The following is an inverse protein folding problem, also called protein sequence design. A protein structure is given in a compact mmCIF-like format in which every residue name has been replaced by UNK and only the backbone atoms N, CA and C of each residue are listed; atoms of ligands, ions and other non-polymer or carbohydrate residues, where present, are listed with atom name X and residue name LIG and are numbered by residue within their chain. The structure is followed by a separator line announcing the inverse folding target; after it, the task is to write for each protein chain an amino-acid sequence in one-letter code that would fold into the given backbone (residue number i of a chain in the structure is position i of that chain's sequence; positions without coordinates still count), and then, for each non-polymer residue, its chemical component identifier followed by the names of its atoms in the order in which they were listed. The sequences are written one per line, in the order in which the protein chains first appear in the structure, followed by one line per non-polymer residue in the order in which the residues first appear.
data_IF_885763774026
#
_entry.id   IF_885763774026
#
_cell.length_a   1.000
_cell.length_b   1.000
_cell.length_c   1.000
_cell.angle_alpha   90.00
_cell.angle_beta   90.00
_cell.angle_gamma   90.00
#
_symmetry.space_group_name_H-M   'P 1'
#
loop_
_entity.id
_entity.type
_entity.pdbx_description
1 polymer ?
#
# COMPACT_ATOMS: atom_id res chain seq x y z
N UNK A 1 24.35 -22.18 11.52
CA UNK A 1 22.81 -21.69 11.72
C UNK A 1 23.02 -20.36 12.11
N UNK A 2 22.83 -19.47 10.90
CA UNK A 2 22.35 -18.12 11.56
C UNK A 2 21.24 -18.06 11.89
N UNK A 3 21.20 -17.26 13.00
CA UNK A 3 19.63 -16.80 13.31
C UNK A 3 18.75 -16.18 12.34
N UNK A 4 17.78 -17.16 11.73
CA UNK A 4 16.61 -16.27 11.12
C UNK A 4 16.04 -14.73 11.68
N UNK A 5 15.82 -13.40 11.25
CA UNK A 5 15.27 -12.73 12.03
C UNK A 5 14.30 -13.17 11.98
N UNK A 6 13.43 -13.32 13.33
CA UNK A 6 12.50 -13.64 13.79
C UNK A 6 11.74 -12.62 14.80
N UNK A 7 10.54 -11.96 14.54
CA UNK A 7 9.54 -10.60 15.21
C UNK A 7 10.09 -11.23 16.62
N UNK A 8 10.69 -10.65 17.49
CA UNK A 8 10.73 -10.57 19.04
C UNK A 8 9.11 -11.12 19.64
N UNK A 9 8.19 -9.88 18.86
CA UNK A 9 6.71 -10.15 19.83
C UNK A 9 5.67 -9.84 18.90
N UNK A 10 4.32 -10.63 18.85
CA UNK A 10 3.02 -10.78 18.18
C UNK A 10 2.94 -8.86 17.82
N UNK A 11 3.04 -7.81 19.11
CA UNK A 11 2.38 -6.29 18.36
C UNK A 11 3.56 -5.84 17.86
N UNK A 12 5.33 -6.62 17.80
CA UNK A 12 6.32 -6.09 16.63
C UNK A 12 5.98 -6.53 15.31
N UNK A 13 5.05 -7.90 15.38
CA UNK A 13 4.61 -8.40 14.05
C UNK A 13 3.49 -7.40 13.19
N UNK A 14 2.72 -6.60 14.24
CA UNK A 14 1.17 -6.66 13.76
C UNK A 14 1.45 -4.73 13.23
N UNK A 15 2.43 -4.34 13.74
CA UNK A 15 3.05 -2.54 13.99
C UNK A 15 3.73 -2.96 12.83
N UNK A 16 4.66 -4.26 12.28
CA UNK A 16 5.41 -4.16 11.11
C UNK A 16 4.33 -4.18 9.77
N UNK A 17 3.59 -5.07 9.97
CA UNK A 17 2.64 -5.59 9.09
C UNK A 17 1.91 -4.34 8.96
N UNK A 18 1.44 -3.85 9.87
CA UNK A 18 0.58 -2.56 9.36
C UNK A 18 1.18 -1.29 9.06
N UNK A 19 2.34 -1.10 9.16
CA UNK A 19 3.64 -0.30 8.82
C UNK A 19 3.50 -0.49 7.29
N UNK A 20 3.58 -1.90 6.42
CA UNK A 20 3.44 -2.21 5.08
C UNK A 20 2.49 -1.89 4.56
N UNK A 21 1.02 -2.29 5.10
CA UNK A 21 0.02 -1.77 4.62
C UNK A 21 -0.89 -0.66 4.64
N UNK A 22 -0.29 0.24 5.51
CA UNK A 22 -0.64 1.84 6.07
C UNK A 22 0.74 2.66 5.27
N UNK A 23 0.50 2.93 4.02
CA UNK A 23 1.15 3.39 3.46
C UNK A 23 0.66 4.40 2.53
N UNK A 24 1.13 4.39 1.08
CA UNK A 24 0.48 5.31 0.25
C UNK A 24 -1.14 4.58 -0.39
N UNK A 25 -1.38 3.70 0.11
CA UNK A 25 -2.30 2.58 -0.52
C UNK A 25 -3.62 4.04 0.46
N UNK A 26 -3.33 3.78 1.65
CA UNK A 26 -4.57 4.01 2.79
C UNK A 26 -4.66 6.26 2.38
N UNK A 27 -3.21 6.23 2.38
CA UNK A 27 -3.23 7.85 2.55
C UNK A 27 -3.35 8.64 1.32
N UNK A 28 -2.67 8.10 0.63
CA UNK A 28 -2.50 8.71 -1.01
C UNK A 28 -3.76 8.25 -2.08
N UNK A 29 -3.35 6.58 -2.36
CA UNK A 29 -4.51 5.77 -3.61
C UNK A 29 -5.64 6.19 -3.28
N UNK A 30 -6.30 5.42 -1.54
CA UNK A 30 -7.46 5.57 -1.62
C UNK A 30 -8.32 6.93 -1.97
N UNK A 31 -7.89 8.06 -1.43
CA UNK A 31 -8.82 8.97 -1.52
C UNK A 31 -9.12 9.36 -3.08
N UNK A 32 -7.98 9.71 -3.86
CA UNK A 32 -8.55 9.73 -5.54
C UNK A 32 -8.68 8.91 -6.06
N UNK A 33 -8.73 7.67 -5.83
CA UNK A 33 -9.71 6.59 -6.17
C UNK A 33 -11.34 6.35 -6.04
N UNK A 34 -11.29 6.76 -4.76
CA UNK A 34 -12.73 6.97 -3.95
C UNK A 34 -13.28 8.57 -4.81
N UNK A 35 -12.78 9.54 -5.07
CA UNK A 35 -12.55 10.49 -6.11
C UNK A 35 -12.91 10.59 -7.76
N UNK A 36 -12.22 9.33 -7.64
CA UNK A 36 -12.88 9.26 -9.37
C UNK A 36 -13.64 8.58 -9.51
N UNK A 37 -13.99 7.52 -8.69
CA UNK A 37 -15.23 6.35 -8.56
C UNK A 37 -16.55 6.51 -8.05
N UNK A 38 -16.85 7.30 -7.67
CA UNK A 38 -18.08 8.07 -7.22
C UNK A 38 -18.29 8.04 -5.56
N UNK A 39 -17.19 8.08 -4.82
CA UNK A 39 -17.27 8.85 -3.45
C UNK A 39 -17.71 7.82 -2.53
N UNK A 40 -18.93 8.18 -1.67
CA UNK A 40 -19.29 7.08 -1.39
C UNK A 40 -19.79 5.59 -1.11
N UNK A 41 -19.88 5.60 -2.84
CA UNK A 41 -20.61 4.64 -3.30
C UNK A 41 -18.98 3.25 -3.36
N UNK A 42 -17.84 4.13 -3.71
CA UNK A 42 -16.70 3.23 -3.66
C UNK A 42 -16.14 2.76 -2.21
N UNK A 43 -16.25 3.66 -1.31
CA UNK A 43 -16.07 3.95 0.04
C UNK A 43 -16.45 2.43 0.68
N UNK A 44 -18.13 2.40 0.34
CA UNK A 44 -18.76 1.31 0.98
C UNK A 44 -18.16 -0.22 -0.01
N UNK A 45 -18.11 -0.05 -1.48
CA UNK A 45 -17.66 -1.12 -2.12
C UNK A 45 -16.09 -1.77 -1.36
N UNK A 46 -15.39 -0.28 -1.31
CA UNK A 46 -13.71 -1.17 -0.72
C UNK A 46 -14.20 -1.31 0.76
N UNK A 47 -14.99 -0.84 1.43
CA UNK A 47 -14.87 -1.62 2.75
C UNK A 47 -15.83 -2.96 2.79
N UNK A 48 -16.62 -3.57 1.86
CA UNK A 48 -17.31 -4.48 1.53
C UNK A 48 -16.14 -5.56 1.07
N UNK A 49 -15.43 -5.32 0.53
CA UNK A 49 -14.08 -6.11 -0.75
C UNK A 49 -13.13 -6.63 0.56
N UNK A 50 -13.01 -5.30 1.74
CA UNK A 50 -11.90 -5.47 2.29
C UNK A 50 -12.18 -6.27 3.25
N UNK A 51 -13.35 -6.13 4.05
CA UNK A 51 -13.78 -6.76 5.17
C UNK A 51 -14.27 -8.56 4.61
N UNK A 52 -14.74 -9.01 3.79
CA UNK A 52 -15.35 -10.52 2.80
C UNK A 52 -14.50 -10.69 2.01
N UNK A 53 -13.41 -10.11 1.52
CA UNK A 53 -12.25 -11.09 0.89
C UNK A 53 -11.04 -10.66 1.41
N UNK A 54 -10.48 -9.43 1.66
CA UNK A 54 -9.20 -8.58 1.91
C UNK A 54 -8.92 -9.60 3.62
N UNK A 55 -9.73 -9.42 4.36
CA UNK A 55 -9.37 -10.26 5.75
C UNK A 55 -9.33 -11.85 5.48
N UNK A 56 -10.76 -12.12 4.93
CA UNK A 56 -10.19 -13.58 4.59
C UNK A 56 -8.94 -14.63 3.95
N UNK A 57 -8.68 -13.41 2.84
CA UNK A 57 -7.30 -13.47 2.20
C UNK A 57 -6.03 -13.52 2.95
N UNK A 58 -5.81 -12.24 3.81
CA UNK A 58 -4.92 -11.65 4.92
C UNK A 58 -4.45 -13.19 5.96
N UNK A 59 -5.59 -13.52 6.82
CA UNK A 59 -5.60 -14.71 7.44
C UNK A 59 -4.83 -16.04 6.58
N UNK A 60 -5.61 -16.41 5.53
CA UNK A 60 -4.13 -17.37 4.37
C UNK A 60 -3.01 -16.90 4.78
N UNK A 61 -2.80 -15.81 3.76
CA UNK A 61 -1.26 -15.81 3.46
C UNK A 61 -0.69 -15.84 4.67
N UNK A 62 -1.41 -15.73 6.01
CA UNK A 62 -0.66 -15.46 7.28
C UNK A 62 -0.17 -16.60 7.74
N UNK A 63 -1.36 -17.65 7.55
CA UNK A 63 -1.62 -19.21 7.70
C UNK A 63 -0.51 -19.92 7.04
N UNK A 64 -0.38 -19.77 5.62
CA UNK A 64 0.78 -20.19 4.92
C UNK A 64 1.87 -19.53 5.22
N UNK A 65 2.64 -18.46 5.85
CA UNK A 65 3.49 -17.74 5.73
C UNK A 65 4.05 -18.84 7.43
N UNK A 66 3.19 -18.69 7.77
CA UNK A 66 3.32 -19.11 9.56
C UNK A 66 3.31 -20.77 9.59
N UNK A 67 3.12 -21.19 8.33
CA UNK A 67 3.16 -22.91 8.24
C UNK A 67 4.70 -23.42 7.65
N UNK A 68 4.80 -22.31 6.60
CA UNK A 68 5.81 -22.50 5.42
C UNK A 68 7.04 -21.85 6.16
N UNK A 69 7.61 -21.27 7.01
CA UNK A 69 8.78 -20.40 7.70
C UNK A 69 9.71 -20.28 7.02
N UNK A 70 9.67 -20.23 5.58
CA UNK A 70 10.79 -19.92 4.41
C UNK A 70 10.32 -18.73 3.55
N UNK A 71 11.22 -18.56 2.75
CA UNK A 71 11.29 -17.23 1.65
C UNK A 71 10.07 -17.40 0.69
N UNK A 72 9.37 -16.63 -0.06
CA UNK A 72 8.26 -16.86 -0.62
C UNK A 72 7.94 -17.84 -1.85
N UNK A 73 9.40 -17.41 -2.64
CA UNK A 73 9.62 -17.85 -4.00
C UNK A 73 9.67 -19.75 -3.62
N UNK A 74 10.23 -20.45 -2.62
CA UNK A 74 10.21 -21.48 -1.90
C UNK A 74 8.87 -21.89 -1.05
N UNK A 75 8.11 -21.30 -0.85
CA UNK A 75 7.15 -21.48 0.29
C UNK A 75 6.29 -22.26 -0.38
N UNK A 76 5.72 -22.62 -1.08
CA UNK A 76 5.02 -23.36 -1.99
C UNK A 76 4.98 -24.42 -2.34
N UNK A 77 7.07 -25.08 -2.75
CA UNK A 77 6.84 -26.18 -3.82
C UNK A 77 7.49 -26.70 -2.13
N UNK A 78 8.04 -26.47 -1.06
CA UNK A 78 8.33 -26.79 0.20
C UNK A 78 6.66 -27.14 0.83
N UNK A 79 5.43 -26.60 1.01
CA UNK A 79 4.63 -26.84 1.58
C UNK A 79 3.79 -27.89 0.74
N UNK A 80 3.68 -28.14 -0.67
CA UNK A 80 3.06 -28.88 -1.59
C UNK A 80 3.97 -30.27 -2.00
N UNK A 81 4.86 -30.39 -1.52
CA UNK A 81 6.04 -31.27 -2.20
C UNK A 81 6.14 -30.79 -4.17
N UNK A 82 5.80 -30.06 -4.34
CA UNK A 82 5.61 -29.69 -5.86
C UNK A 82 6.34 -28.79 -6.20
N UNK A 83 7.60 -29.07 -6.89
CA UNK A 83 8.61 -27.69 -7.48
C UNK A 83 7.55 -26.55 -8.41
N UNK A 84 6.90 -26.75 -9.08
CA UNK A 84 6.40 -25.94 -10.21
C UNK A 84 5.38 -24.94 -9.28
N UNK A 85 4.94 -24.99 -7.94
CA UNK A 85 4.09 -24.42 -7.45
C UNK A 85 4.97 -23.02 -7.07
N UNK A 86 6.05 -22.90 -7.16
CA UNK A 86 6.90 -22.06 -6.63
C UNK A 86 7.03 -20.86 -7.62
N UNK A 87 6.01 -21.12 -8.72
CA UNK A 87 5.67 -20.12 -9.90
C UNK A 87 4.33 -18.45 -8.92
N UNK A 88 4.24 -19.37 -8.22
CA UNK A 88 3.29 -18.32 -7.45
C UNK A 88 3.95 -16.90 -6.69
N UNK A 89 4.98 -17.77 -5.84
CA UNK A 89 5.75 -16.57 -5.31
C UNK A 89 6.64 -15.62 -6.44
N UNK A 90 7.08 -16.45 -7.64
CA UNK A 90 8.08 -15.45 -8.24
C UNK A 90 6.97 -14.91 -9.23
N UNK A 91 5.86 -15.11 -9.44
CA UNK A 91 4.40 -13.90 -9.34
C UNK A 91 4.33 -12.89 -8.77
N UNK A 92 4.26 -13.62 -8.00
CA UNK A 92 4.48 -12.30 -6.42
C UNK A 92 5.53 -10.95 -5.99
N UNK A 93 6.81 -11.78 -6.63
CA UNK A 93 8.22 -11.52 -6.32
C UNK A 93 8.21 -10.23 -7.50
N UNK A 94 7.57 -10.65 -8.62
CA UNK A 94 7.33 -10.13 -10.46
C UNK A 94 6.56 -8.65 -9.26
N UNK A 95 5.35 -9.11 -8.99
CA UNK A 95 4.50 -7.81 -8.63
C UNK A 95 5.06 -6.82 -7.60
N UNK A 96 5.59 -7.34 -6.39
CA UNK A 96 6.21 -6.51 -6.08
C UNK A 96 7.35 -5.23 -6.30
N UNK A 97 8.01 -5.64 -7.53
CA UNK A 97 9.03 -4.78 -8.10
C UNK A 97 8.76 -4.21 -9.17
N UNK A 98 7.57 -4.29 -9.62
CA UNK A 98 6.54 -3.28 -10.51
C UNK A 98 6.19 -2.27 -9.32
N UNK A 99 5.47 -2.74 -8.33
CA UNK A 99 4.93 -2.00 -7.51
C UNK A 99 5.37 -1.00 -6.95
N UNK A 100 7.29 -1.62 -6.69
CA UNK A 100 8.17 -0.64 -5.44
C UNK A 100 8.26 0.77 -7.02
N UNK A 101 8.58 0.28 -8.63
CA UNK A 101 8.43 1.23 -9.80
C UNK A 101 7.87 2.18 -9.31
N UNK A 102 6.48 2.07 -9.45
CA UNK A 102 5.68 3.42 -9.68
C UNK A 102 5.39 3.81 -8.26
N UNK A 103 5.46 3.02 -6.94
CA UNK A 103 5.32 3.71 -5.64
C UNK A 103 6.52 4.47 -5.13
N UNK A 104 7.46 4.48 -6.06
CA UNK A 104 8.81 5.59 -6.05
C UNK A 104 8.53 7.07 -5.90
N UNK A 105 8.09 6.57 -7.55
CA UNK A 105 7.58 8.19 -8.32
C UNK A 105 6.81 9.13 -7.18
N UNK A 106 5.57 8.42 -6.69
CA UNK A 106 4.89 9.08 -5.29
C UNK A 106 5.67 9.33 -4.38
N UNK A 107 6.51 8.53 -4.09
CA UNK A 107 7.66 8.64 -2.55
C UNK A 107 8.45 10.18 -3.53
N UNK A 108 8.51 10.00 -4.23
CA UNK A 108 10.07 11.18 -5.02
C UNK A 108 9.12 12.32 -5.03
N UNK A 109 7.90 12.66 -4.84
CA UNK A 109 6.91 13.77 -4.87
C UNK A 109 6.60 14.52 -3.42
N UNK A 110 6.85 13.17 -2.36
CA UNK A 110 6.74 13.22 -0.90
C UNK A 110 8.48 13.91 -0.85
N UNK A 111 9.71 13.75 -1.47
CA UNK A 111 10.77 14.29 -1.15
C UNK A 111 10.81 15.28 -1.67
N UNK A 112 10.31 15.95 -2.67
CA UNK A 112 10.06 17.35 -3.48
C UNK A 112 9.67 18.06 -2.66
N UNK A 113 8.22 18.08 -1.96
CA UNK A 113 7.56 18.36 -0.94
C UNK A 113 8.38 18.57 0.14
N UNK A 114 8.79 17.78 0.88
CA UNK A 114 9.28 18.40 1.53
C UNK A 114 10.99 19.16 1.42
N UNK A 115 11.33 19.20 0.64
CA UNK A 115 12.61 19.66 0.31
C UNK A 115 11.71 21.83 -0.05
N UNK A 116 10.89 21.30 -0.81
CA UNK A 116 10.20 22.67 -1.11
C UNK A 116 9.91 23.91 0.17
N UNK A 117 8.72 23.10 1.16
CA UNK A 117 8.31 23.76 2.49
C UNK A 117 9.18 23.98 3.06
N UNK A 118 10.46 23.10 3.04
CA UNK A 118 11.78 23.27 4.26
C UNK A 118 12.47 24.73 3.59
N UNK A 119 12.52 24.83 2.51
CA UNK A 119 13.05 26.02 1.97
C UNK A 119 12.26 27.40 2.41
N UNK A 120 11.28 26.90 2.40
CA UNK A 120 9.94 28.00 2.14
C UNK A 120 10.02 28.88 4.15
N UNK A 121 10.12 27.96 5.01
CA UNK A 121 10.01 27.99 6.31
C UNK A 121 11.43 28.33 6.84
N UNK A 122 12.53 28.16 5.98
CA UNK A 122 13.67 29.03 6.32
C UNK A 122 14.46 30.80 5.09
N UNK A 123 13.15 31.09 4.82
CA UNK A 123 12.85 32.08 4.43
C UNK A 123 13.80 31.81 2.44
N UNK A 124 14.14 30.79 2.41
CA UNK A 124 14.99 30.65 0.72
C UNK A 124 14.09 30.25 0.38
N UNK A 125 12.56 29.63 0.41
CA UNK A 125 11.56 29.66 -0.68
C UNK A 125 10.97 31.07 -0.96
N UNK A 126 9.99 31.28 -2.02
CA UNK A 126 9.18 32.41 -2.77
C UNK A 126 7.88 31.93 -2.30
N UNK A 127 6.77 32.43 -1.82
CA UNK A 127 5.50 32.23 -1.98
C UNK A 127 5.20 31.58 -0.24
N UNK A 128 3.90 31.21 -0.26
CA UNK A 128 3.03 30.86 0.64
C UNK A 128 2.85 29.39 0.03
N UNK A 129 2.16 28.14 1.18
CA UNK A 129 1.71 26.91 0.93
C UNK A 129 1.11 26.73 0.13
N UNK A 130 -0.05 27.52 0.02
CA UNK A 130 -0.87 27.46 -1.19
C UNK A 130 -0.31 27.68 -3.20
N UNK A 131 0.92 28.57 -3.18
CA UNK A 131 1.17 28.90 -3.89
C UNK A 131 2.12 27.74 -4.71
N UNK A 132 2.37 26.26 -4.07
CA UNK A 132 2.90 25.28 -4.97
C UNK A 132 1.86 24.78 -5.53
N UNK A 133 2.29 24.55 -6.75
CA UNK A 133 1.58 23.91 -8.01
C UNK A 133 2.23 22.88 -8.29
N UNK A 134 1.68 21.44 -7.38
CA UNK A 134 1.68 19.92 -7.87
C UNK A 134 1.71 19.87 -9.56
N UNK A 135 1.33 20.34 -10.24
CA UNK A 135 0.76 20.09 -11.53
C UNK A 135 2.74 20.58 -12.08
N UNK A 136 2.95 21.74 -12.03
CA UNK A 136 4.13 22.36 -12.71
C UNK A 136 5.24 21.33 -11.75
N UNK A 137 5.47 21.07 -10.89
CA UNK A 137 6.30 20.34 -9.91
C UNK A 137 6.49 18.95 -10.84
N UNK A 138 5.47 17.94 -11.01
CA UNK A 138 5.45 17.27 -11.77
C UNK A 138 5.71 17.20 -13.06
N UNK A 139 5.49 18.13 -13.52
CA UNK A 139 5.50 18.34 -14.95
C UNK A 139 7.26 18.65 -15.50
N UNK A 140 8.08 19.03 -14.17
CA UNK A 140 9.38 19.06 -14.43
C UNK A 140 10.42 17.47 -14.30
N UNK A 141 10.83 17.11 -15.32
CA UNK A 141 11.41 15.84 -15.77
C UNK A 141 12.36 15.50 -14.77
N UNK A 142 13.36 16.37 -14.80
CA UNK A 142 14.46 16.88 -14.10
C UNK A 142 14.50 16.29 -12.63
N UNK A 143 13.66 17.34 -11.93
CA UNK A 143 13.17 17.42 -10.42
C UNK A 143 12.37 16.00 -9.95
N UNK A 144 11.30 15.48 -11.06
CA UNK A 144 10.72 14.35 -10.66
C UNK A 144 11.67 12.83 -10.35
N UNK A 145 12.93 13.14 -11.30
CA UNK A 145 13.87 11.73 -11.74
C UNK A 145 14.42 12.28 -10.05
N UNK A 146 15.20 12.89 -9.94
CA UNK A 146 15.56 12.98 -8.76
C UNK A 146 15.25 12.96 -7.63
N UNK A 147 13.64 13.30 -7.24
CA UNK A 147 13.49 13.40 -6.23
C UNK A 147 13.03 11.38 -6.01
N UNK A 148 12.65 10.93 -6.80
CA UNK A 148 12.77 9.60 -7.37
C UNK A 148 14.21 8.84 -6.87
N UNK A 149 14.73 9.03 -7.59
CA UNK A 149 16.27 8.35 -7.53
C UNK A 149 16.55 8.46 -5.87
N UNK A 150 16.04 9.77 -4.98
CA UNK A 150 16.68 10.17 -3.28
C UNK A 150 15.90 8.97 -3.10
N UNK A 151 14.49 8.89 -2.82
CA UNK A 151 13.88 7.78 -2.39
C UNK A 151 13.86 6.77 -2.28
N UNK A 152 14.36 5.87 -3.59
CA UNK A 152 14.78 4.54 -3.75
C UNK A 152 16.33 4.35 -3.26
N UNK A 153 17.25 5.52 -3.21
CA UNK A 153 18.41 5.44 -2.37
C UNK A 153 18.31 5.58 -1.21
N UNK A 154 17.09 6.12 -0.46
CA UNK A 154 16.84 5.85 1.09
C UNK A 154 16.49 4.62 1.71
N UNK A 155 15.50 3.76 0.82
CA UNK A 155 14.99 2.59 0.96
C UNK A 155 16.11 1.49 0.55
N UNK A 156 17.03 2.23 -0.33
CA UNK A 156 17.96 1.02 -0.73
C UNK A 156 19.28 0.78 0.30
N UNK A 157 19.81 1.99 1.20
CA UNK A 157 20.75 2.07 2.03
C UNK A 157 19.86 1.50 3.42
N UNK A 158 18.28 1.84 4.21
CA UNK A 158 18.28 0.77 4.85
C UNK A 158 17.92 -0.49 4.65
N UNK A 159 17.45 -0.49 3.47
CA UNK A 159 17.73 -2.34 3.25
C UNK A 159 18.99 -3.41 3.34
N UNK A 160 20.18 -2.28 2.81
CA UNK A 160 21.44 -2.70 2.72
C UNK A 160 22.11 -2.83 4.64
N UNK A 161 21.89 -1.86 5.59
CA UNK A 161 22.02 -1.93 6.65
C UNK A 161 21.30 -2.86 7.53
N UNK A 162 19.96 -3.41 6.82
CA UNK A 162 19.61 -4.17 7.76
C UNK A 162 18.88 -3.65 9.16
N UNK A 163 18.84 -2.36 8.88
CA UNK A 163 18.07 -1.57 10.33
C UNK A 163 16.62 -1.68 10.64
N UNK A 164 16.04 -3.44 10.51
CA UNK A 164 14.53 -3.67 10.57
C UNK A 164 14.28 -3.25 12.07
N UNK A 165 14.88 -3.91 12.82
CA UNK A 165 14.81 -3.31 14.44
C UNK A 165 14.81 -1.67 14.86
N UNK A 166 15.58 -1.12 13.85
CA UNK A 166 15.60 0.19 14.22
C UNK A 166 14.30 1.15 13.51
N UNK A 167 13.77 0.11 12.38
CA UNK A 167 12.53 0.96 11.85
C UNK A 167 11.23 0.16 13.15
N UNK A 168 11.04 -0.92 13.72
CA UNK A 168 10.19 -1.23 14.19
C UNK A 168 9.87 -0.13 15.51
N UNK A 169 11.42 0.24 16.41
CA UNK A 169 10.99 1.18 17.14
C UNK A 169 10.57 2.38 16.52
N UNK A 170 11.08 2.96 15.34
CA UNK A 170 10.69 3.93 14.93
C UNK A 170 9.07 3.97 14.55
N UNK A 171 8.59 2.85 14.30
CA UNK A 171 7.26 3.09 14.06
C UNK A 171 6.35 2.83 15.27
N UNK A 172 6.85 2.04 15.96
CA UNK A 172 6.02 2.59 17.48
C UNK A 172 5.51 4.22 17.48
N UNK A 173 6.74 4.96 17.12
CA UNK A 173 6.42 5.98 17.76
C UNK A 173 5.80 7.19 16.32
N UNK A 174 5.91 6.85 15.32
CA UNK A 174 6.21 7.63 13.94
C UNK A 174 4.20 6.94 13.46
N UNK A 175 3.80 5.76 13.27
CA UNK A 175 2.69 5.47 13.30
C UNK A 175 1.45 6.46 14.03
N UNK A 176 1.44 6.50 15.14
CA UNK A 176 0.47 6.92 15.99
C UNK A 176 0.85 8.48 16.03
N UNK A 177 1.49 8.86 15.83
CA UNK A 177 1.80 10.46 15.57
C UNK A 177 1.35 10.90 13.84
N UNK A 178 1.52 10.01 12.83
CA UNK A 178 1.07 10.09 11.63
C UNK A 178 -0.89 10.38 12.01
N UNK A 179 -1.03 9.65 13.01
CA UNK A 179 -2.15 9.40 13.55
C UNK A 179 -3.47 10.58 13.89
N UNK A 180 -2.26 11.19 14.59
CA UNK A 180 -2.90 12.27 15.18
C UNK A 180 -2.64 13.30 14.47
N UNK A 181 -1.44 13.40 13.78
CA UNK A 181 -1.94 14.63 12.87
C UNK A 181 -2.80 14.89 11.61
N UNK A 182 -3.34 13.37 11.08
CA UNK A 182 -4.53 12.87 10.26
C UNK A 182 -5.65 13.85 11.22
N UNK A 183 -5.66 13.14 12.64
CA UNK A 183 -7.06 13.89 13.30
C UNK A 183 -7.20 14.83 13.51
N UNK A 184 -5.70 15.65 13.06
CA UNK A 184 -6.03 17.00 13.40
C UNK A 184 -6.39 17.90 12.14
N UNK A 185 -5.88 17.29 10.85
CA UNK A 185 -6.10 17.60 9.27
C UNK A 185 -7.64 17.72 9.00
N UNK A 186 -8.47 16.20 9.84
CA UNK A 186 -9.82 16.26 9.45
C UNK A 186 -10.43 16.98 10.36
N UNK A 187 -10.11 17.49 11.68
CA UNK A 187 -10.45 18.41 12.62
C UNK A 187 -10.75 19.79 11.52
N UNK A 188 -9.69 20.16 11.47
CA UNK A 188 -9.39 21.53 10.10
C UNK A 188 -10.10 21.65 8.85
N UNK A 189 -10.46 20.60 8.50
CA UNK A 189 -10.85 20.06 7.08
C UNK A 189 -12.56 20.40 7.42
N UNK A 190 -13.12 19.87 8.89
CA UNK A 190 -14.28 19.79 8.48
C UNK A 190 -15.07 21.12 9.36
N UNK A 191 -13.82 21.99 9.68
CA UNK A 191 -14.07 23.56 10.40
C UNK A 191 -14.02 24.70 8.80
N UNK A 192 -13.97 24.13 7.30
CA UNK A 192 -14.22 24.98 6.42
C UNK A 192 -15.30 25.21 5.65
N UNK A 193 -15.15 26.19 5.28
CA UNK A 193 -16.55 26.20 4.26
C UNK A 193 -17.20 25.48 3.40
N UNK A 194 -18.28 24.92 2.96
CA UNK A 194 -18.47 24.14 2.45
C UNK A 194 -18.59 22.54 2.69
N UNK A 195 -17.48 22.69 4.02
CA UNK A 195 -17.45 21.13 4.46
C UNK A 195 -18.31 19.66 4.16
N UNK A 196 -19.27 20.29 4.72
CA UNK A 196 -20.76 19.52 4.90
C UNK A 196 -20.84 18.60 3.36
N UNK A 197 -20.70 19.13 2.12
CA UNK A 197 -21.01 18.48 0.75
C UNK A 197 -19.88 17.66 0.34
N UNK A 198 -18.59 17.73 1.27
CA UNK A 198 -17.08 16.96 0.82
C UNK A 198 -17.51 15.86 2.00
N UNK A 199 -18.22 15.93 2.79
CA UNK A 199 -18.13 15.08 4.05
C UNK A 199 -19.37 14.39 3.28
N UNK A 200 -20.87 14.53 2.61
CA UNK A 200 -21.60 13.77 2.13
C UNK A 200 -21.00 13.27 0.79
N UNK A 201 -20.34 13.96 0.22
CA UNK A 201 -19.76 12.72 -0.61
C UNK A 201 -18.95 11.70 -0.62
N UNK A 202 -18.08 11.81 0.59
CA UNK A 202 -17.29 10.74 0.56
C UNK A 202 -18.01 9.48 1.47
N UNK A 203 -19.34 9.88 2.58
CA UNK A 203 -19.95 9.21 3.53
C UNK A 203 -21.29 8.73 3.01
N UNK A 204 -22.22 9.30 1.79
CA UNK A 204 -23.15 8.88 1.44
C UNK A 204 -22.92 8.18 0.45
N UNK A 205 -23.70 6.96 0.38
CA UNK A 205 -23.12 5.95 -0.73
C UNK A 205 -24.39 6.07 -2.05
N UNK A 206 -24.26 6.78 -2.94
CA UNK A 206 -24.70 6.92 -4.17
C UNK A 206 -24.40 5.74 -4.99
N UNK A 207 -25.02 4.78 -5.34
CA UNK A 207 -25.02 3.90 -5.83
C UNK A 207 -25.21 4.08 -7.55
N UNK A 208 -25.69 5.13 -8.22
CA UNK A 208 -25.62 6.14 -9.19
C UNK A 208 -24.36 6.67 -9.96
N UNK A 209 -23.93 6.82 -8.64
CA UNK A 209 -22.40 7.38 -9.32
C UNK A 209 -21.06 6.31 -8.89
N UNK A 210 -21.73 5.11 -9.20
CA UNK A 210 -20.59 3.92 -9.22
C UNK A 210 -20.61 3.30 -10.63
N UNK A 211 -19.73 3.06 -11.40
CA UNK A 211 -19.61 2.52 -12.64
C UNK A 211 -19.09 0.92 -11.96
N UNK A 212 -18.99 0.07 -13.19
CA UNK A 212 -18.64 -1.43 -12.96
C UNK A 212 -17.16 -1.55 -12.93
N UNK A 213 -16.59 -0.64 -13.64
CA UNK A 213 -15.22 0.20 -13.23
C UNK A 213 -14.85 0.45 -11.92
N UNK A 214 -15.64 1.42 -11.07
CA UNK A 214 -15.13 1.38 -9.50
C UNK A 214 -15.08 0.59 -8.95
N UNK A 215 -16.16 -0.43 -8.97
CA UNK A 215 -16.20 -1.70 -8.59
C UNK A 215 -15.01 -3.00 -8.68
N UNK A 216 -14.75 -2.52 -9.92
CA UNK A 216 -13.28 -3.58 -9.62
C UNK A 216 -11.83 -2.94 -9.16
N UNK A 217 -11.99 -0.94 -9.44
CA UNK A 217 -11.17 -0.86 -8.86
C UNK A 217 -11.23 -0.67 -7.22
N UNK A 218 -12.57 -0.66 -6.62
CA UNK A 218 -12.06 -0.86 -5.23
C UNK A 218 -12.11 -2.09 -4.66
N UNK A 219 -11.74 -3.42 -5.48
CA UNK A 219 -11.24 -4.75 -5.05
C UNK A 219 -10.04 -4.49 -5.10
N UNK A 220 -9.37 -4.09 -6.62
CA UNK A 220 -7.79 -4.30 -6.69
C UNK A 220 -7.68 -2.86 -5.40
N UNK A 221 -7.98 -1.82 -5.15
CA UNK A 221 -7.79 -1.09 -3.57
C UNK A 221 -7.74 -1.59 -2.63
N UNK A 222 -8.85 -2.61 -2.12
CA UNK A 222 -8.87 -3.48 -1.13
C UNK A 222 -7.43 -4.09 -1.12
N UNK A 223 -6.44 -4.90 -2.47
CA UNK A 223 -5.59 -5.76 -2.37
C UNK A 223 -4.20 -4.98 -2.15
N UNK A 224 -4.49 -3.71 -2.61
CA UNK A 224 -3.45 -3.08 -2.33
C UNK A 224 -3.38 -2.76 -1.36
N UNK A 225 -4.50 -2.11 -0.15
CA UNK A 225 -4.54 -1.46 1.11
C UNK A 225 -3.53 -2.42 1.90
N UNK A 226 -4.21 -3.94 1.46
CA UNK A 226 -3.61 -4.66 2.60
C UNK A 226 -2.73 -5.81 1.67
N UNK A 227 -1.98 -5.07 1.12
CA UNK A 227 -0.68 -6.02 0.44
C UNK A 227 -1.12 -7.54 -0.29
N UNK A 228 -1.95 -7.66 -0.39
CA UNK A 228 -2.77 -9.02 -0.74
C UNK A 228 -2.36 -9.48 -2.50
N UNK A 229 -2.12 -10.68 -2.22
CA UNK A 229 -1.56 -11.22 -3.58
C UNK A 229 -0.49 -11.15 -4.36
N UNK A 230 0.41 -10.51 -3.68
CA UNK A 230 1.62 -10.15 -3.63
C UNK A 230 3.31 -11.15 -3.08
N UNK A 231 2.72 -12.29 -1.92
CA UNK A 231 3.16 -13.08 -1.42
C UNK A 231 3.98 -11.70 0.00
N UNK A 232 4.12 -10.89 0.10
CA UNK A 232 4.53 -10.05 1.12
C UNK A 232 3.65 -9.77 2.48
N UNK A 233 2.75 -10.23 2.58
CA UNK A 233 2.31 -10.41 3.69
C UNK A 233 2.42 -12.21 3.88
N UNK A 234 2.63 -13.76 3.18
CA UNK A 234 3.34 -14.34 3.16
C UNK A 234 4.91 -14.65 3.79
N UNK A 235 5.24 -13.72 3.84
CA UNK A 235 6.80 -13.78 4.10
C UNK A 235 6.57 -13.07 5.62
N UNK A 236 6.17 -12.06 5.32
CA UNK A 236 6.02 -11.36 7.00
C UNK A 236 5.72 -12.21 8.04
N UNK A 237 4.71 -13.10 7.59
CA UNK A 237 4.15 -14.42 8.72
C UNK A 237 5.04 -15.55 8.69
N UNK A 238 5.90 -15.42 7.80
CA UNK A 238 7.23 -16.32 7.78
C UNK A 238 7.86 -15.95 8.91
N UNK A 239 8.34 -15.15 9.38
CA UNK A 239 8.85 -14.29 10.34
C UNK A 239 8.24 -13.97 11.99
N UNK A 240 7.14 -14.86 11.64
CA UNK A 240 6.48 -14.47 12.92
C UNK A 240 6.82 -15.20 14.20
N UNK A 241 6.10 -15.02 15.52
CA UNK A 241 6.27 -15.82 16.65
C UNK A 241 5.02 -16.80 16.76
N UNK A 242 5.67 -18.25 17.38
CA UNK A 242 5.16 -19.18 17.27
C UNK A 242 3.48 -18.30 18.37
N UNK A 243 3.57 -17.31 19.12
CA UNK A 243 2.48 -17.22 20.45
C UNK A 243 1.17 -16.57 19.23
N UNK A 244 1.55 -15.69 18.06
CA UNK A 244 0.81 -14.85 17.54
C UNK A 244 -0.30 -15.47 16.62
N UNK A 245 -1.54 -15.07 17.89
CA UNK A 245 -2.89 -14.91 16.92
C UNK A 245 -3.09 -14.52 15.21
N UNK A 246 -3.05 -15.28 14.45
CA UNK A 246 -3.15 -14.75 13.29
C UNK A 246 -5.00 -13.79 13.09
N UNK A 247 -5.61 -14.48 13.55
CA UNK A 247 -6.84 -13.86 13.57
C UNK A 247 -7.22 -12.06 14.38
N UNK A 248 -6.70 -12.30 15.13
CA UNK A 248 -6.68 -11.09 16.13
C UNK A 248 -5.48 -10.09 14.98
N UNK A 249 -4.03 -10.17 14.65
CA UNK A 249 -3.51 -9.99 13.38
C UNK A 249 -4.02 -9.42 12.10
N UNK A 250 -4.89 -9.97 11.69
CA UNK A 250 -5.45 -9.55 10.96
C UNK A 250 -6.43 -8.76 10.77
N UNK A 251 -7.03 -8.71 11.93
CA UNK A 251 -8.31 -8.38 11.87
C UNK A 251 -7.85 -6.58 12.16
N UNK A 252 -6.48 -6.27 13.35
CA UNK A 252 -6.40 -5.32 13.72
C UNK A 252 -5.52 -4.58 13.00
N UNK A 253 -5.14 -5.11 11.61
CA UNK A 253 -4.43 -4.76 10.54
C UNK A 253 -5.59 -4.01 9.55
N UNK A 254 -6.32 -4.69 9.26
CA UNK A 254 -7.65 -4.82 8.96
C UNK A 254 -8.66 -3.24 8.96
N UNK A 255 -9.08 -3.11 10.40
CA UNK A 255 -9.44 -1.62 10.95
C UNK A 255 -8.51 -0.75 11.00
N UNK A 256 -7.31 -0.51 11.25
CA UNK A 256 -6.16 -0.16 11.46
C UNK A 256 -6.53 0.84 10.30
N UNK A 257 -6.23 0.10 8.75
CA UNK A 257 -6.28 0.30 7.21
C UNK A 257 -7.28 0.80 6.55
N UNK A 258 -8.38 0.42 7.47
CA UNK A 258 -9.79 1.28 7.40
C UNK A 258 -10.19 2.36 7.53
N UNK A 259 -9.46 2.63 8.91
CA UNK A 259 -9.76 4.14 9.65
C UNK A 259 -8.74 5.10 9.31
N UNK A 260 -7.57 4.62 9.08
CA UNK A 260 -6.78 5.67 7.96
C UNK A 260 -6.91 6.00 7.14
N UNK A 261 -7.74 5.01 5.98
CA UNK A 261 -8.58 5.05 4.53
C UNK A 261 -9.46 5.95 4.43
N UNK A 262 -10.04 5.89 5.97
CA UNK A 262 -11.73 7.02 6.36
C UNK A 262 -10.86 8.04 6.76
N UNK A 263 -10.37 8.58 7.45
CA UNK A 263 -9.32 9.79 7.93
C UNK A 263 -8.86 10.28 6.86
N UNK A 264 -8.36 9.71 6.08
CA UNK A 264 -7.80 10.39 4.88
C UNK A 264 -8.46 11.10 3.94
N UNK A 265 -9.68 9.91 3.33
CA UNK A 265 -10.98 10.41 2.65
C UNK A 265 -11.43 11.99 3.35
N UNK A 266 -11.63 12.07 5.13
CA UNK A 266 -12.20 13.04 5.63
C UNK A 266 -11.13 14.39 5.75
N UNK A 267 -10.13 13.90 5.51
CA UNK A 267 -8.76 15.08 5.15
C UNK A 267 -8.70 15.93 4.09
N UNK A 268 -9.18 15.44 2.93
CA UNK A 268 -9.68 15.88 1.54
C UNK A 268 -10.54 16.49 1.19
N UNK A 269 -11.72 15.69 1.09
CA UNK A 269 -12.92 15.58 0.62
C UNK A 269 -13.47 16.71 1.60
N UNK A 270 -13.65 17.02 2.60
CA UNK A 270 -14.38 18.18 3.18
C UNK A 270 -13.61 19.76 2.79
N UNK A 271 -12.76 20.12 2.53
CA UNK A 271 -11.78 20.78 2.10
C UNK A 271 -11.56 21.28 0.57
N UNK A 272 -12.09 20.12 -0.22
CA UNK A 272 -11.84 20.37 -1.62
C UNK A 272 -12.92 21.69 -2.02
N UNK A 273 -14.49 21.48 -1.57
CA UNK A 273 -15.03 22.58 -1.87
C UNK A 273 -14.60 24.12 -1.54
N UNK A 274 -13.87 24.19 -0.04
CA UNK A 274 -13.93 25.13 0.03
C UNK A 274 -12.61 26.10 -0.69
N UNK A 275 -11.40 25.31 -1.60
CA UNK A 275 -10.73 25.50 -2.12
C UNK A 275 -10.94 25.40 -3.63
N UNK A 276 -12.13 24.74 -4.29
CA UNK A 276 -12.49 25.04 -5.75
C UNK A 276 -12.26 23.53 -6.26
N UNK A 277 -11.33 22.32 -5.39
CA UNK A 277 -10.92 21.53 -6.28
C UNK A 277 -12.27 20.28 -6.38
N UNK A 278 -11.49 19.52 -7.57
CA UNK A 278 -12.40 18.69 -7.72
C UNK A 278 -12.59 17.71 -7.19
N UNK A 279 -13.05 16.25 -6.83
CA UNK A 279 -12.54 15.13 -6.77
C UNK A 279 -12.17 14.59 -7.38
N UNK A 280 -11.68 14.50 -8.79
CA UNK A 280 -11.41 13.62 -9.63
C UNK A 280 -10.08 14.13 -10.75
N UNK A 281 -9.72 15.03 -9.14
CA UNK A 281 -8.30 15.57 -10.19
C UNK A 281 -6.82 14.76 -9.76
N UNK A 282 -6.98 13.12 -9.36
CA UNK A 282 -6.43 11.98 -9.92
C UNK A 282 -5.32 11.92 -8.63
N UNK A 283 -4.16 11.46 -9.12
CA UNK A 283 -3.24 11.40 -8.60
C UNK A 283 -2.23 12.36 -7.79
N UNK A 284 -2.42 13.44 -7.90
CA UNK A 284 -2.09 14.95 -7.70
C UNK A 284 -3.64 15.10 -6.43
N UNK A 285 -4.05 14.82 -6.24
CA UNK A 285 -5.52 15.08 -5.64
C UNK A 285 -5.04 15.47 -3.86
N UNK A 286 -4.29 14.91 -3.02
CA UNK A 286 -3.67 15.31 -1.60
C UNK A 286 -2.70 15.99 -1.77
N UNK A 287 -2.00 16.09 -2.83
CA UNK A 287 -0.42 17.48 -3.12
C UNK A 287 -1.32 18.80 -3.50
N UNK A 288 -2.22 18.76 -4.13
CA UNK A 288 -3.04 20.33 -4.32
C UNK A 288 -4.06 20.26 -2.95
N UNK A 289 -4.54 19.80 -2.17
CA UNK A 289 -5.46 19.90 -1.50
C UNK A 289 -4.92 20.51 -0.18
N UNK A 290 -4.25 19.23 0.18
CA UNK A 290 -3.15 19.51 1.93
C UNK A 290 -2.70 20.67 1.89
N UNK A 291 -1.51 21.05 1.07
CA UNK A 291 -0.75 22.56 1.41
C UNK A 291 -1.46 23.55 1.78
N UNK A 292 -3.65 23.42 1.04
CA UNK A 292 -4.50 24.64 1.03
C UNK A 292 -4.85 24.32 2.67
N UNK A 293 -5.21 23.26 3.35
CA UNK A 293 -5.60 22.90 4.10
C UNK A 293 -5.10 23.38 5.52
N UNK A 294 -3.45 23.29 5.15
CA UNK A 294 -2.23 23.96 6.58
C UNK A 294 -1.95 25.11 6.37
N UNK A 295 -2.15 26.00 5.39
CA UNK A 295 -1.94 27.28 4.72
C UNK A 295 -3.31 27.65 6.13
N UNK A 296 -4.40 27.63 5.88
CA UNK A 296 -5.75 28.25 7.28
C UNK A 296 -4.99 27.77 8.68
N UNK A 297 -4.07 27.29 8.66
CA UNK A 297 -3.77 26.95 10.22
C UNK A 297 -2.59 28.00 10.90
N UNK A 298 -2.57 28.71 11.94
CA UNK A 298 -1.43 29.07 12.34
C UNK A 298 -0.57 28.30 12.56
N UNK A 299 1.21 28.82 12.23
CA UNK A 299 2.29 27.60 11.68
C UNK A 299 2.12 26.48 11.05
N UNK A 300 0.97 27.26 10.00
CA UNK A 300 0.75 25.39 8.98
C UNK A 300 1.53 24.93 8.37
N UNK A 301 3.01 25.69 8.07
CA UNK A 301 4.14 25.05 7.09
C UNK A 301 4.71 24.24 8.04
N UNK A 302 4.47 24.49 9.62
CA UNK A 302 5.59 23.33 9.88
C UNK A 302 4.63 22.37 10.58
N UNK A 303 3.89 22.51 10.86
CA UNK A 303 2.71 21.37 10.61
C UNK A 303 2.98 20.36 9.50
N UNK A 304 2.47 21.02 8.24
CA UNK A 304 3.14 20.66 6.90
C UNK A 304 4.62 19.90 6.36
N UNK A 305 5.33 20.41 7.26
CA UNK A 305 6.50 19.54 7.32
C UNK A 305 6.34 18.29 7.76
N UNK A 306 6.48 18.26 9.34
CA UNK A 306 6.00 17.49 10.44
C UNK A 306 5.04 16.69 9.52
N UNK A 307 4.31 16.80 9.01
CA UNK A 307 2.70 15.66 8.22
C UNK A 307 3.78 14.76 7.17
N UNK A 308 4.79 15.54 6.65
CA UNK A 308 4.67 15.35 5.06
C UNK A 308 5.99 14.28 5.52
N UNK A 309 6.80 14.61 6.54
CA UNK A 309 8.02 13.63 7.11
C UNK A 309 7.24 12.31 8.04
N UNK A 310 5.98 12.20 8.40
CA UNK A 310 5.95 11.15 9.21
C UNK A 310 4.66 10.56 7.56
N UNK A 311 4.65 10.98 6.48
CA UNK A 311 4.22 10.42 5.55
C UNK A 311 5.19 10.07 4.87
N UNK A 312 6.32 10.20 4.83
CA UNK A 312 7.31 9.92 3.99
C UNK A 312 7.62 8.75 4.85
N UNK A 313 7.92 8.65 6.23
CA UNK A 313 8.23 7.78 7.16
C UNK A 313 7.48 6.08 6.73
N UNK A 314 5.69 6.84 6.61
CA UNK A 314 5.28 5.17 6.06
C UNK A 314 4.99 4.86 4.69
N UNK A 315 5.26 5.84 3.68
CA UNK A 315 5.89 5.20 2.31
C UNK A 315 7.17 4.49 2.53
N UNK A 316 8.19 5.15 3.25
CA UNK A 316 9.42 4.42 3.38
C UNK A 316 9.31 2.87 3.97
N UNK A 317 8.72 2.44 4.95
CA UNK A 317 8.45 1.27 5.63
C UNK A 317 7.79 0.38 4.55
N UNK A 318 6.69 0.77 3.74
CA UNK A 318 6.00 0.10 2.76
C UNK A 318 7.28 -0.09 1.51
N UNK A 319 7.78 0.99 1.29
CA UNK A 319 9.12 0.46 0.39
C UNK A 319 9.83 -0.03 0.49
N UNK A 320 10.59 -0.43 1.51
CA UNK A 320 11.54 -1.30 2.61
C UNK A 320 11.23 -2.45 2.66
N UNK A 321 9.89 -2.99 3.09
CA UNK A 321 9.45 -4.26 2.55
C UNK A 321 9.39 -4.58 1.22
N UNK A 322 8.70 -3.91 0.28
CA UNK A 322 9.11 -4.10 -1.34
C UNK A 322 10.41 -4.91 -1.76
N UNK A 323 11.60 -3.88 -1.44
CA UNK A 323 13.07 -3.98 -2.17
C UNK A 323 13.16 -5.19 -1.16
N UNK A 324 12.81 -5.56 0.27
CA UNK A 324 13.47 -6.68 1.00
C UNK A 324 13.33 -7.90 0.30
N UNK A 325 11.57 -8.03 -0.01
CA UNK A 325 11.10 -9.21 -0.02
C UNK A 325 12.09 -9.85 -1.64
N UNK A 326 12.24 -8.73 -2.50
CA UNK A 326 13.26 -8.97 -3.69
C UNK A 326 14.53 -9.38 -3.00
N UNK A 327 15.45 -8.75 -2.44
CA UNK A 327 16.75 -8.83 -1.87
C UNK A 327 16.22 -10.27 -1.26
N UNK A 328 15.80 -10.54 -0.27
CA UNK A 328 15.68 -11.83 0.49
C UNK A 328 15.76 -13.10 -0.33
N UNK A 329 15.03 -13.13 -1.33
CA UNK A 329 15.38 -14.09 -2.40
C UNK A 329 16.39 -14.63 -2.86
N UNK A 330 17.55 -13.33 -3.22
CA UNK A 330 18.68 -13.80 -3.75
C UNK A 330 19.88 -13.52 -3.34
N UNK A 331 19.20 -13.20 -1.94
CA UNK A 331 20.48 -13.44 -1.06
C UNK A 331 20.40 -15.05 -0.41
N UNK A 332 19.39 -15.50 -0.56
CA UNK A 332 19.14 -17.02 0.37
C UNK A 332 19.51 -17.30 2.01
N UNK A 333 19.30 -15.96 2.51
CA UNK A 333 19.90 -15.85 3.94
C UNK A 333 21.44 -15.80 4.09
N UNK A 334 22.06 -15.39 2.76
CA UNK A 334 23.52 -14.71 2.98
C UNK A 334 23.76 -13.24 2.80
N UNK A 335 24.13 -12.73 3.97
CA UNK A 335 24.23 -11.43 3.98
C UNK A 335 25.25 -11.13 3.33
N UNK A 336 26.54 -11.52 2.66
CA UNK A 336 27.46 -10.77 1.99
C UNK A 336 27.16 -10.41 0.75
N UNK A 337 26.05 -11.12 0.18
CA UNK A 337 25.45 -11.04 -0.59
C UNK A 337 24.44 -9.66 -0.60
N UNK A 338 23.68 -9.08 0.68
CA UNK A 338 22.73 -8.30 0.81
C UNK A 338 23.05 -6.72 -0.10
N UNK A 339 24.33 -6.48 0.26
CA UNK A 339 24.59 -4.96 -0.37
C UNK A 339 24.06 -4.90 -1.91
N UNK A 340 25.24 -6.10 -2.34
CA UNK A 340 25.27 -6.01 -4.10
C UNK A 340 23.55 -6.42 -4.58
N UNK A 341 22.91 -6.96 -4.47
CA UNK A 341 22.02 -7.26 -4.51
C UNK A 341 20.63 -6.70 -4.37
N UNK A 342 20.71 -5.64 -3.04
CA UNK A 342 20.35 -3.87 -2.92
C UNK A 342 20.63 -3.51 -4.12
N UNK A 343 22.02 -3.06 -4.02
CA UNK A 343 21.89 -1.97 -5.04
C UNK A 343 21.43 -2.44 -6.52
N UNK A 344 21.95 -3.69 -7.25
CA UNK A 344 21.05 -3.80 -8.18
C UNK A 344 19.65 -4.54 -8.41
N UNK A 345 19.07 -4.39 -7.36
CA UNK A 345 17.54 -4.36 -7.20
C UNK A 345 16.81 -3.02 -7.29
N UNK A 346 17.61 -1.76 -6.47
CA UNK A 346 17.45 -0.63 -6.57
C UNK A 346 17.73 0.16 -8.29
N UNK A 347 18.62 -0.61 -8.61
CA UNK A 347 19.17 -0.02 -9.95
C UNK A 347 18.15 -0.06 -10.96
N UNK A 348 17.39 -1.38 -11.08
CA UNK A 348 16.82 -1.84 -11.80
C UNK A 348 15.42 -1.52 -11.59
N UNK A 349 14.88 -1.35 -10.42
CA UNK A 349 13.69 -0.35 -10.32
C UNK A 349 13.70 0.78 -10.29
N UNK A 350 14.84 1.94 -10.21
CA UNK A 350 14.83 2.39 -11.22
C UNK A 350 15.04 3.06 -12.11
N UNK A 351 15.65 2.21 -13.26
CA UNK A 351 15.40 2.34 -14.44
C UNK A 351 14.36 1.72 -15.10
N UNK A 352 13.64 1.08 -14.67
CA UNK A 352 12.41 0.62 -15.09
C UNK A 352 11.07 1.62 -14.74
N UNK A 353 11.20 2.37 -13.70
CA UNK A 353 10.57 3.29 -13.03
C UNK A 353 10.60 4.94 -13.61
N UNK A 354 11.48 5.16 -14.68
CA UNK A 354 11.60 6.82 -15.29
C UNK A 354 10.58 6.74 -16.08
N UNK A 355 10.28 5.68 -16.91
CA UNK A 355 9.74 6.06 -18.02
C UNK A 355 7.59 6.08 -17.22
N UNK A 356 7.21 5.51 -16.19
CA UNK A 356 6.40 6.34 -15.25
C UNK A 356 6.54 7.44 -14.65
N UNK A 357 7.61 8.05 -14.05
CA UNK A 357 7.64 9.38 -13.46
C UNK A 357 7.94 10.11 -14.82
N UNK A 358 8.86 9.73 -15.76
CA UNK A 358 8.44 10.87 -17.20
C UNK A 358 7.15 11.01 -17.72
N UNK A 359 6.02 10.24 -17.78
CA UNK A 359 4.53 9.91 -17.78
C UNK A 359 3.80 11.26 -17.39
N UNK A 360 4.10 12.05 -16.35
CA UNK A 360 3.77 12.90 -15.88
C UNK A 360 4.06 14.56 -16.62
N UNK A 361 5.35 14.61 -17.60
CA UNK A 361 6.36 15.59 -17.99
C UNK A 361 6.00 15.14 -19.57
N UNK A 362 7.36 14.67 -19.72
CA UNK A 362 7.74 14.50 -21.52
C UNK A 362 7.37 13.58 -22.05
N UNK A 363 6.40 12.24 -21.68
CA UNK A 363 5.73 11.11 -21.63
C UNK A 363 4.42 11.00 -21.88
N UNK A 364 4.17 12.38 -21.26
CA UNK A 364 2.15 12.76 -21.16
C UNK A 364 1.46 12.49 -22.18
N UNK A 365 1.98 12.77 -23.45
CA UNK A 365 1.55 12.52 -24.40
C UNK A 365 0.88 10.53 -24.55
N UNK A 366 1.95 10.06 -24.19
CA UNK A 366 2.20 8.22 -24.33
C UNK A 366 0.51 7.95 -23.33
N UNK A 367 -0.60 7.51 -24.21
CA UNK A 367 -1.52 7.29 -23.33
C UNK A 367 -1.84 5.50 -24.20
N UNK A 368 -2.15 4.49 -23.50
CA UNK A 368 -3.21 3.20 -23.77
C UNK A 368 -3.15 1.99 -22.73
N UNK A 369 -4.05 1.71 -23.10
CA UNK A 369 -4.57 0.33 -22.31
C UNK A 369 -5.45 0.98 -21.47
N UNK A 370 -4.53 1.11 -20.13
CA UNK A 370 -5.43 1.84 -18.68
C UNK A 370 -5.24 3.03 -18.93
N UNK A 371 -4.77 3.80 -18.97
CA UNK A 371 -3.75 5.06 -19.27
C UNK A 371 -2.60 5.76 -19.56
N UNK A 372 -1.98 6.49 -18.58
CA UNK A 372 -0.54 6.93 -19.10
C UNK A 372 0.43 5.80 -18.15
N UNK A 373 1.58 5.53 -18.90
CA UNK A 373 2.35 4.74 -18.26
C UNK A 373 2.43 4.15 -16.72
N UNK A 374 2.52 5.10 -15.71
CA UNK A 374 1.86 4.79 -14.26
C UNK A 374 0.88 4.64 -14.42
N UNK A 375 -0.57 4.65 -15.28
CA UNK A 375 -1.63 4.42 -14.54
C UNK A 375 -1.67 2.86 -15.30
N UNK A 376 -0.97 2.19 -16.38
CA UNK A 376 -0.74 1.33 -16.59
C UNK A 376 0.37 -0.02 -15.88
N UNK A 377 1.37 0.54 -14.96
CA UNK A 377 2.08 0.22 -14.41
C UNK A 377 0.85 -0.24 -12.94
N UNK A 378 0.73 0.52 -12.63
CA UNK A 378 -0.39 0.46 -11.11
C UNK A 378 -2.04 -0.60 -11.59
N UNK A 379 -2.19 -0.38 -12.51
CA UNK A 379 -3.47 -1.45 -13.00
C UNK A 379 -3.03 -3.24 -13.47
N UNK A 380 -1.47 -2.74 -13.86
CA UNK A 380 -0.66 -4.39 -13.87
C UNK A 380 -0.63 -4.73 -12.54
N UNK A 381 -0.23 -4.24 -11.64
CA UNK A 381 0.14 -4.55 -10.32
C UNK A 381 -1.32 -4.74 -9.73
N UNK A 382 -2.20 -3.71 -9.52
CA UNK A 382 -3.36 -3.43 -8.76
C UNK A 382 -4.65 -4.25 -8.82
N UNK A 383 -4.52 -4.85 -10.19
CA UNK A 383 -5.56 -5.29 -10.95
C UNK A 383 -5.60 -6.93 -11.61
N UNK A 384 -4.55 -7.27 -11.95
CA UNK A 384 -3.65 -8.28 -12.74
C UNK A 384 -2.72 -9.02 -11.49
N UNK A 385 -1.62 -8.96 -11.29
CA UNK A 385 -0.98 -9.23 -10.58
C UNK A 385 -1.63 -9.68 -9.16
N UNK A 386 -1.88 -8.96 -8.56
CA UNK A 386 -2.88 -8.78 -7.13
C UNK A 386 -3.65 -9.46 -7.10
N UNK A 387 -4.69 -9.66 -7.95
CA UNK A 387 -5.43 -10.92 -8.03
C UNK A 387 -5.44 -12.06 -8.59
N UNK A 388 -4.59 -12.42 -9.68
CA UNK A 388 -3.90 -13.24 -9.75
C UNK A 388 -3.09 -13.90 -8.93
N UNK A 389 -2.32 -13.43 -8.30
CA UNK A 389 -1.40 -14.13 -7.52
C UNK A 389 -2.75 -14.22 -6.60
N UNK A 390 -3.30 -13.67 -5.61
CA UNK A 390 -4.36 -14.01 -4.87
C UNK A 390 -5.46 -15.46 -5.32
N UNK A 391 -6.20 -15.16 -6.47
CA UNK A 391 -6.96 -16.77 -6.84
C UNK A 391 -5.52 -17.74 -6.94
N UNK A 392 -4.40 -17.60 -7.51
CA UNK A 392 -3.47 -18.62 -7.59
C UNK A 392 -3.66 -19.45 -5.88
N UNK A 393 -3.09 -18.00 -4.76
CA UNK A 393 -3.05 -18.89 -3.65
C UNK A 393 -4.53 -19.15 -3.02
N UNK A 394 -5.52 -19.04 -3.27
CA UNK A 394 -6.88 -19.68 -2.92
C UNK A 394 -6.81 -21.24 -3.44
N UNK A 395 -5.91 -21.35 -4.72
CA UNK A 395 -6.42 -22.71 -5.11
C UNK A 395 -5.30 -23.72 -4.66
N UNK A 396 -3.72 -23.02 -4.19
CA UNK A 396 -2.96 -23.47 -3.61
C UNK A 396 -3.50 -24.38 -2.37
N UNK A 397 -4.35 -23.38 -1.28
CA UNK A 397 -4.56 -23.48 -0.29
C UNK A 397 -6.09 -24.68 -0.35
N UNK A 398 -6.80 -24.56 -1.47
CA UNK A 398 -8.24 -25.06 -1.56
C UNK A 398 -7.74 -27.07 -2.07
N UNK A 399 -6.67 -26.66 -2.62
CA UNK A 399 -6.37 -28.26 -3.48
C UNK A 399 -5.44 -28.98 -2.63
N UNK A 400 -4.21 -28.24 -2.87
CA UNK A 400 -2.70 -29.33 -2.58
C UNK A 400 -2.40 -28.56 -0.57
N UNK A 401 -3.11 -28.04 -0.10
CA UNK A 401 -3.20 -28.34 1.63
C UNK A 401 -4.06 -28.52 2.36
N UNK A 402 -3.24 -29.91 3.15
CA UNK A 402 -4.33 -30.61 4.04
C UNK A 402 -4.93 -29.44 5.35
N UNK A 403 -6.26 -29.41 5.11
CA UNK A 403 -7.04 -29.02 6.16
C UNK A 403 -6.90 -29.05 7.61
N UNK A 404 -5.81 -30.03 8.29
CA UNK A 404 -5.45 -30.31 9.20
C UNK A 404 -4.36 -29.01 10.09
N UNK A 405 -3.34 -29.32 8.28
CA UNK A 405 -2.54 -28.22 8.80
C UNK A 405 -2.60 -26.70 9.48
N UNK A 406 -3.51 -26.31 8.31
CA UNK A 406 -4.19 -25.55 9.01
C UNK A 406 -4.61 -25.27 9.89
N UNK A 407 -5.37 -26.13 10.33
CA UNK A 407 -6.16 -25.96 11.61
C UNK A 407 -4.93 -25.66 12.74
N UNK A 408 -4.53 -26.55 12.62
CA UNK A 408 -3.11 -26.16 13.72
C UNK A 408 -2.64 -24.93 13.85
N UNK A 409 -1.92 -24.21 12.54
CA UNK A 409 -1.88 -22.93 12.81
C UNK A 409 -2.73 -21.79 12.75
N UNK A 410 -4.31 -21.66 12.50
CA UNK A 410 -5.09 -21.16 12.65
C UNK A 410 -5.23 -20.93 14.26
N UNK A 411 -4.92 -21.60 15.21
CA UNK A 411 -4.89 -21.61 16.17
C UNK A 411 -6.18 -21.77 17.15
N UNK A 412 -6.12 -21.28 18.45
CA UNK A 412 -7.34 -21.47 19.37
C UNK A 412 -8.48 -20.46 18.69
N UNK A 413 -9.85 -21.57 18.41
CA UNK A 413 -10.88 -21.14 17.60
C UNK A 413 -12.09 -21.10 18.40
N UNK A 414 -12.26 -19.82 19.56
CA UNK A 414 -13.76 -20.06 20.57
C UNK A 414 -15.20 -20.01 19.57
N UNK A 415 -14.56 -18.79 18.58
CA UNK A 415 -16.07 -18.99 17.22
C UNK A 415 -16.20 -20.09 16.60
N UNK A 416 -15.58 -20.93 16.43
CA UNK A 416 -15.91 -21.98 15.51
C UNK A 416 -15.35 -21.61 13.73
N UNK A 417 -14.52 -20.19 13.93
CA UNK A 417 -14.48 -19.44 12.32
C UNK A 417 -13.97 -20.33 11.71
N UNK A 418 -13.02 -21.30 11.84
CA UNK A 418 -11.69 -22.57 11.14
C UNK A 418 -12.61 -22.93 9.46
N UNK A 419 -13.90 -23.47 10.24
CA UNK A 419 -14.17 -24.36 8.77
C UNK A 419 -15.26 -23.35 8.05
N UNK A 420 -16.43 -22.26 8.80
CA UNK A 420 -16.20 -21.51 7.52
C UNK A 420 -15.23 -20.78 6.69
N UNK A 421 -13.91 -20.18 7.52
CA UNK A 421 -12.98 -19.47 6.73
C UNK A 421 -12.52 -20.38 5.47
N UNK A 422 -12.42 -22.12 5.84
CA UNK A 422 -11.44 -22.90 5.45
C UNK A 422 -12.75 -23.12 3.79
N UNK A 423 -13.58 -23.07 3.88
CA UNK A 423 -14.67 -23.42 3.01
C UNK A 423 -14.80 -21.67 1.76
N UNK A 424 -14.92 -20.97 2.90
CA UNK A 424 -15.25 -19.47 1.67
C UNK A 424 -14.02 -19.68 1.07
N UNK A 425 -12.64 -19.54 1.47
CA UNK A 425 -10.88 -19.25 0.68
C UNK A 425 -10.89 -20.67 -0.28
N UNK A 426 -11.55 -21.72 -0.41
CA UNK A 426 -11.37 -22.92 -1.14
C UNK A 426 -12.74 -22.88 -2.10
N UNK A 427 -13.59 -22.63 -1.96
CA UNK A 427 -14.48 -22.35 -2.70
C UNK A 427 -15.22 -21.06 -3.57
N UNK A 428 -15.37 -19.90 -2.68
CA UNK A 428 -15.90 -18.89 -2.55
C UNK A 428 -15.27 -17.87 -2.94
N UNK A 429 -14.01 -17.82 -2.69
CA UNK A 429 -13.14 -16.87 -3.25
C UNK A 429 -12.70 -16.76 -4.40
N UNK A 430 -11.70 -18.69 -4.76
CA UNK A 430 -11.16 -18.19 -6.28
C UNK A 430 -12.77 -17.73 -7.17
N UNK A 431 -13.97 -18.00 -6.88
CA UNK A 431 -14.96 -17.62 -8.13
C UNK A 431 -15.27 -16.88 -7.92
N UNK A 432 -15.01 -16.19 -6.76
CA UNK A 432 -15.43 -14.16 -6.68
C UNK A 432 -14.17 -13.40 -7.25
N UNK A 433 -12.90 -14.08 -7.10
CA UNK A 433 -11.72 -13.42 -7.87
C UNK A 433 -11.68 -13.54 -9.56
N UNK A 434 -12.32 -14.69 -9.17
CA UNK A 434 -12.34 -15.35 -11.30
C UNK A 434 -13.24 -14.31 -11.43
N UNK A 435 -14.46 -13.96 -11.02
CA UNK A 435 -15.39 -13.50 -11.66
C UNK A 435 -15.52 -11.90 -11.65
N UNK A 436 -14.69 -11.38 -11.05
CA UNK A 436 -14.62 -9.90 -11.12
C UNK A 436 -13.34 -9.73 -11.82
N UNK A 437 -11.87 -10.75 -11.80
CA UNK A 437 -10.79 -10.67 -12.52
C UNK A 437 -11.40 -10.95 -14.60
N UNK A 438 -12.49 -11.77 -14.67
CA UNK A 438 -13.12 -11.88 -16.21
C UNK A 438 -13.67 -11.01 -16.19
N UNK A 439 -14.45 -10.63 -15.30
CA UNK A 439 -15.33 -9.18 -16.01
C UNK A 439 -14.43 -7.59 -16.20
N UNK A 440 -13.03 -7.55 -15.45
CA UNK A 440 -12.00 -6.42 -15.96
C UNK A 440 -12.04 -6.81 -16.90
N UNK A 441 -11.50 -7.82 -17.72
CA UNK A 441 -10.74 -8.15 -19.05
C UNK A 441 -11.86 -8.20 -20.06
N UNK A 442 -13.00 -8.01 -19.73
CA UNK A 442 -14.22 -7.29 -21.05
C UNK A 442 -14.61 -6.54 -20.59
N UNK A 443 -13.95 -5.06 -20.69
CA UNK A 443 -14.48 -3.92 -21.10
C UNK A 443 -16.18 -4.17 -22.41
#
# INVERSE_FOLDING_TARGET
MSKQSQWKTSTGFILASAGSAIGLGAMWKFPYMAGVYGGGAFLLMFLVFTIFIGLPLLIMEFTIGKLGRTYTTAIFGKLSGKKWTNIIGWSGNLAVFVLFGFYSVVGGWIIIYIAQVAMQLVGLGSGTLGSIHFDQVISNPVYTIIGQGIFILITMVIVMLGVEHGLEKASKVMMPLLFVFLILIVIKSLSLDGAAEGVRFILEPRMEDLSMQGVLFALGQSFFALSLGTTGMITYASYAPKEMTIKTSALSIVIMNIIVSLLAGLAIFPAINAFGYKPEEGPGLLFKVLPRVFEQMSFGAGFYLIFLILFLFAALTSSISLLELNVSIFTKNDNRKRTKVAVIGSVLVFLISIPATLSFSSLSGIHFGAGSIFDNMDFLVSNILMPLGAFATTLFVGQLLKMKDLEKVFGRDRLKLFVPWYYLVKYVLPVVILLVFVMQLFK
#
